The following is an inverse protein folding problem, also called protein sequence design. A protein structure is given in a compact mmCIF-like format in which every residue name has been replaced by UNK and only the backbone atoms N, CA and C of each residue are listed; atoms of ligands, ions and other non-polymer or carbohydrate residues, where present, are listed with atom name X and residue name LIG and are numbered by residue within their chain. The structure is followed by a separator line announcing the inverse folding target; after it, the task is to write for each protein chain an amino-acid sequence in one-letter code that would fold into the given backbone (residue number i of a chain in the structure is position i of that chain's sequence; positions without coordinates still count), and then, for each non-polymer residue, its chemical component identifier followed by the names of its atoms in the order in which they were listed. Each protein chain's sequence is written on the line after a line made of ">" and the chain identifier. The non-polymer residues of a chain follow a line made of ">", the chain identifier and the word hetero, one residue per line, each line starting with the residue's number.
data_IF_639963522144
#
_entry.id   IF_639963522144
#
_cell.length_a   1.000
_cell.length_b   1.000
_cell.length_c   1.000
_cell.angle_alpha   90.00
_cell.angle_beta   90.00
_cell.angle_gamma   90.00
#
_symmetry.space_group_name_H-M   'P 1'
#
loop_
_entity.id
_entity.type
_entity.pdbx_description
1 polymer ?
#
# COMPACT_ATOMS: atom_id res chain seq x y z
N UNK A 1 15.20 -5.89 19.44
CA UNK A 1 14.30 -7.20 18.71
C UNK A 1 13.49 -5.80 17.97
N UNK A 2 12.34 -5.72 18.96
CA UNK A 2 11.38 -4.79 18.21
C UNK A 2 12.00 -3.25 17.42
N UNK A 3 12.98 -2.24 18.05
CA UNK A 3 13.54 -1.52 17.65
C UNK A 3 14.24 -1.24 16.34
N UNK A 4 14.89 -2.79 16.22
CA UNK A 4 15.54 -3.01 14.68
C UNK A 4 14.09 -3.08 13.55
N UNK A 5 13.40 -3.62 14.36
CA UNK A 5 12.20 -4.07 13.18
C UNK A 5 11.10 -2.59 12.56
N UNK A 6 11.12 -2.06 13.93
CA UNK A 6 10.25 -0.80 13.65
C UNK A 6 11.20 0.13 12.82
N UNK A 7 12.80 0.48 12.59
CA UNK A 7 13.53 0.49 12.06
C UNK A 7 13.75 0.49 10.61
N UNK A 8 13.79 -1.06 10.30
CA UNK A 8 13.57 -2.17 9.23
C UNK A 8 12.26 -1.53 8.59
N UNK A 9 11.15 -1.36 8.77
CA UNK A 9 9.97 -1.14 8.52
C UNK A 9 9.80 0.35 8.11
N UNK A 10 9.88 0.89 8.98
CA UNK A 10 10.15 2.32 8.84
C UNK A 10 10.87 3.44 7.84
N UNK A 11 12.00 2.65 7.49
CA UNK A 11 13.30 3.11 6.64
C UNK A 11 13.22 2.51 5.28
N UNK A 12 12.78 1.21 5.21
CA UNK A 12 13.14 0.67 3.86
C UNK A 12 11.80 0.40 3.21
N UNK A 13 10.49 0.22 3.97
CA UNK A 13 9.51 0.44 3.12
C UNK A 13 8.47 1.74 3.00
N UNK A 14 7.46 1.52 2.30
CA UNK A 14 6.57 2.49 2.44
C UNK A 14 5.17 2.31 3.23
N UNK A 15 5.22 3.40 3.78
CA UNK A 15 3.63 3.84 4.03
C UNK A 15 2.60 3.79 3.19
N UNK A 16 0.94 3.48 3.34
CA UNK A 16 -0.07 3.76 2.33
C UNK A 16 -0.28 5.03 1.83
N UNK A 17 0.21 5.98 2.90
CA UNK A 17 0.07 7.44 2.17
C UNK A 17 1.35 7.59 1.02
N UNK A 18 2.25 7.11 1.64
CA UNK A 18 3.55 7.15 0.61
C UNK A 18 3.26 6.62 -0.53
N UNK A 19 2.56 5.13 -0.69
CA UNK A 19 2.13 4.78 -1.90
C UNK A 19 1.27 5.82 -3.27
N UNK A 20 0.60 6.34 -2.07
CA UNK A 20 -0.06 7.27 -3.22
C UNK A 20 0.38 8.49 -3.74
N UNK A 21 1.09 9.27 -2.73
CA UNK A 21 2.05 10.30 -3.24
C UNK A 21 3.08 9.66 -4.04
N UNK A 22 3.72 9.01 -3.91
CA UNK A 22 4.70 8.23 -5.13
C UNK A 22 3.91 8.58 -6.61
N UNK A 23 2.54 7.33 -6.65
CA UNK A 23 1.63 6.93 -7.35
C UNK A 23 1.49 8.93 -8.26
N UNK A 24 0.64 9.71 -7.44
CA UNK A 24 0.51 11.13 -7.85
C UNK A 24 1.46 11.62 -8.25
N UNK A 25 2.80 11.89 -7.48
CA UNK A 25 3.53 12.37 -8.38
C UNK A 25 4.39 11.99 -9.72
N UNK A 26 4.09 10.87 -9.77
CA UNK A 26 4.36 9.53 -10.82
C UNK A 26 3.96 9.78 -12.41
N UNK A 27 2.28 10.27 -12.07
CA UNK A 27 1.25 10.44 -12.72
C UNK A 27 0.45 9.37 -13.39
N UNK A 28 0.69 8.10 -12.75
CA UNK A 28 0.37 6.99 -13.40
C UNK A 28 -1.19 6.99 -13.69
N UNK A 29 -1.50 6.25 -14.07
CA UNK A 29 -3.37 5.56 -14.63
C UNK A 29 -4.02 4.86 -13.76
N UNK A 30 -3.02 4.20 -12.68
CA UNK A 30 -3.72 3.15 -11.82
C UNK A 30 -2.56 2.67 -10.94
N UNK A 31 -2.46 2.33 -9.81
CA UNK A 31 -2.12 1.55 -8.64
C UNK A 31 -2.68 0.42 -8.53
N UNK A 32 -1.35 -1.06 -8.34
CA UNK A 32 -1.82 -2.22 -7.90
C UNK A 32 -0.56 -2.27 -6.62
N UNK A 33 -1.26 -2.58 -5.88
CA UNK A 33 -0.30 -2.67 -4.48
C UNK A 33 0.16 -3.94 -3.94
N UNK A 34 1.39 -4.32 -3.79
CA UNK A 34 1.81 -5.91 -3.35
C UNK A 34 2.45 -5.67 -2.06
N UNK A 35 2.42 -6.84 -1.59
CA UNK A 35 3.85 -6.83 -0.86
C UNK A 35 3.41 -6.27 0.83
N UNK A 36 2.27 -5.90 1.17
CA UNK A 36 1.94 -5.22 2.15
C UNK A 36 1.44 -6.02 3.63
N UNK A 37 1.89 -5.59 4.88
CA UNK A 37 1.72 -5.85 5.88
C UNK A 37 0.18 -6.68 6.11
N UNK A 38 -0.09 -8.17 6.37
CA UNK A 38 -0.82 -8.58 6.62
C UNK A 38 -1.35 -9.84 7.33
N UNK A 39 -0.87 -10.46 6.93
CA UNK A 39 -0.89 -11.99 6.70
C UNK A 39 -2.35 -12.66 6.48
N UNK A 40 -3.18 -13.16 6.30
CA UNK A 40 -4.19 -13.67 6.04
C UNK A 40 -5.02 -12.54 5.95
N UNK A 41 -5.66 -12.40 5.04
CA UNK A 41 -6.52 -11.61 4.36
C UNK A 41 -7.96 -10.72 5.70
N UNK A 42 -7.93 -9.56 5.76
CA UNK A 42 -9.25 -9.33 6.33
C UNK A 42 -10.01 -7.87 6.05
N UNK A 43 -10.95 -8.56 5.54
CA UNK A 43 -11.69 -6.91 4.64
C UNK A 43 -11.42 -5.71 5.65
N UNK A 44 -11.55 -5.52 6.69
CA UNK A 44 -11.56 -4.19 7.61
C UNK A 44 -9.88 -3.47 7.51
N UNK A 45 -8.86 -4.26 7.80
CA UNK A 45 -7.74 -3.97 7.54
C UNK A 45 -7.38 -3.95 5.82
N UNK A 46 -7.96 -4.27 4.97
CA UNK A 46 -7.29 -4.02 3.95
C UNK A 46 -8.67 -2.66 2.91
N UNK A 47 -9.41 -2.72 3.82
CA UNK A 47 -10.23 -1.49 3.20
C UNK A 47 -9.04 0.37 3.95
N UNK A 48 -8.53 -0.10 5.28
CA UNK A 48 -7.74 1.01 5.49
C UNK A 48 -7.04 1.38 5.10
N UNK A 49 -5.70 0.26 3.96
CA UNK A 49 -5.03 0.25 3.01
C UNK A 49 -5.56 1.07 1.96
N UNK A 50 -6.54 1.38 1.22
CA UNK A 50 -7.05 1.44 0.43
C UNK A 50 -7.17 3.10 0.39
N UNK A 51 -7.97 3.11 1.60
CA UNK A 51 -7.98 4.34 2.40
C UNK A 51 -7.25 5.87 2.43
N UNK A 52 -6.00 5.37 3.00
CA UNK A 52 -5.04 5.47 3.18
C UNK A 52 -3.84 6.44 1.79
N UNK A 53 -4.02 5.45 1.01
CA UNK A 53 -3.62 5.56 -0.41
C UNK A 53 -4.06 6.91 -1.08
N UNK A 54 -5.95 6.30 -0.90
CA UNK A 54 -6.68 7.50 -1.50
C UNK A 54 -6.81 8.69 -1.37
N UNK A 55 -6.04 9.38 0.15
CA UNK A 55 -5.83 10.72 0.50
C UNK A 55 -4.96 11.32 -0.32
N UNK A 56 -4.38 10.68 -0.97
CA UNK A 56 -3.11 11.37 -1.92
C UNK A 56 -2.95 10.88 -3.17
N UNK A 57 -3.90 9.78 -3.82
CA UNK A 57 -4.13 9.15 -5.07
C UNK A 57 -5.81 9.01 -5.51
N UNK A 58 -5.76 9.52 -6.63
CA UNK A 58 -7.23 9.83 -6.88
C UNK A 58 -7.52 8.64 -7.69
N UNK A 59 -6.82 8.04 -8.49
CA UNK A 59 -6.61 6.99 -9.73
C UNK A 59 -7.76 5.50 -9.69
N UNK A 60 -8.01 4.47 -10.00
CA UNK A 60 -7.97 3.50 -9.31
C UNK A 60 -6.81 2.57 -8.70
N UNK A 61 -7.29 2.13 -7.58
CA UNK A 61 -6.04 1.86 -6.39
C UNK A 61 -6.44 0.38 -6.48
N UNK A 62 -5.88 -0.96 -6.66
CA UNK A 62 -6.02 -2.59 -6.30
C UNK A 62 -5.31 -3.09 -4.99
N UNK A 63 -5.44 -3.61 -4.32
CA UNK A 63 -4.37 -4.81 -3.44
C UNK A 63 -4.65 -5.85 -3.90
N UNK A 64 -3.47 -6.42 -4.71
CA UNK A 64 -3.63 -7.56 -5.68
C UNK A 64 -3.57 -8.69 -4.75
N UNK A 65 -4.20 -10.24 -4.75
CA UNK A 65 -4.00 -11.41 -4.80
C UNK A 65 -3.11 -12.32 -5.14
N UNK A 66 -2.27 -13.05 -4.91
CA UNK A 66 -1.75 -14.56 -5.60
C UNK A 66 -2.26 -14.91 -6.86
N UNK A 67 -1.77 -14.76 -8.02
CA UNK A 67 -2.48 -14.88 -9.34
C UNK A 67 -3.49 -14.20 -10.25
N UNK A 68 -3.97 -12.97 -9.48
CA UNK A 68 -4.65 -11.91 -9.90
C UNK A 68 -4.08 -11.47 -11.72
N UNK A 69 -4.55 -10.62 -12.32
CA UNK A 69 -3.99 -10.07 -13.81
C UNK A 69 -4.88 -8.70 -13.60
N UNK A 70 -4.35 -8.18 -14.39
CA UNK A 70 -4.44 -6.28 -14.64
C UNK A 70 -3.93 -6.07 -15.93
#
# INVERSE_FOLDING_TARGET
>A
AKQKLEQHLSTHHLTPEAVGDLAARAGVKAVVITHFAGGTPDPVRTQGYIAQVRARFAGPITLANDLDRF
#
